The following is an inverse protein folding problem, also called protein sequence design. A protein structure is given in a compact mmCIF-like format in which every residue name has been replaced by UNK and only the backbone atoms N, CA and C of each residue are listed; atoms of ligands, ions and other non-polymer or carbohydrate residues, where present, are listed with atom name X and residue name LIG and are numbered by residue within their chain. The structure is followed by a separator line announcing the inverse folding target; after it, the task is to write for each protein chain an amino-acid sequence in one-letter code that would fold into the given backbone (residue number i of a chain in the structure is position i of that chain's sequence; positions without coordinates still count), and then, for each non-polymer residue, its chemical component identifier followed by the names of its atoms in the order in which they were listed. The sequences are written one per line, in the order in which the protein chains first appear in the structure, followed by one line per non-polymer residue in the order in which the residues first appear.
data_IF_141920520026
#
_entry.id   IF_141920520026
#
_cell.length_a   1.000
_cell.length_b   1.000
_cell.length_c   1.000
_cell.angle_alpha   90.00
_cell.angle_beta   90.00
_cell.angle_gamma   90.00
#
_symmetry.space_group_name_H-M   'P 1'
#
loop_
_entity.id
_entity.type
_entity.pdbx_description
1 polymer ?
#
# COMPACT_ATOMS: atom_id res chain seq x y z
N UNK A 1 7.52 -2.96 8.00
CA UNK A 1 8.13 -4.32 6.89
C UNK A 1 8.55 -3.93 5.75
N UNK A 2 8.18 -2.60 4.70
CA UNK A 2 8.50 -2.23 3.54
C UNK A 2 9.83 -1.34 4.09
N UNK A 3 10.14 -0.44 5.22
CA UNK A 3 11.12 -0.13 5.14
C UNK A 3 12.38 -0.93 5.73
N UNK A 4 11.58 -2.04 6.46
CA UNK A 4 13.13 -2.67 6.89
C UNK A 4 13.31 -3.53 5.43
N UNK A 5 12.85 -3.89 4.62
CA UNK A 5 12.93 -4.65 3.56
C UNK A 5 13.64 -3.93 2.49
N UNK A 6 13.73 -2.34 2.38
CA UNK A 6 14.21 -1.39 1.76
C UNK A 6 15.75 -1.34 2.20
N UNK A 7 15.66 -1.39 3.55
CA UNK A 7 17.01 -0.72 4.21
C UNK A 7 17.78 -2.06 3.67
N UNK A 8 17.19 -3.06 3.76
CA UNK A 8 18.16 -4.44 3.75
C UNK A 8 18.85 -4.79 2.19
N UNK A 9 18.14 -4.13 1.25
CA UNK A 9 18.32 -3.48 0.21
C UNK A 9 19.05 -2.29 -0.57
N UNK A 10 19.41 -1.79 0.15
CA UNK A 10 19.91 -0.61 -0.22
C UNK A 10 19.29 0.40 -0.90
N UNK A 11 17.76 0.26 -0.51
CA UNK A 11 16.91 0.68 -1.40
C UNK A 11 16.21 2.18 -0.73
N UNK A 12 16.57 3.75 -0.70
CA UNK A 12 16.10 4.61 -0.37
C UNK A 12 14.50 4.67 -0.36
N UNK A 13 13.76 4.26 0.38
CA UNK A 13 12.26 4.52 0.72
C UNK A 13 11.87 5.58 1.12
N UNK A 14 10.84 6.43 0.73
CA UNK A 14 10.13 7.25 1.67
C UNK A 14 8.92 7.06 1.66
N UNK A 15 8.04 6.97 2.66
CA UNK A 15 6.90 6.48 3.09
C UNK A 15 5.70 7.43 1.92
N UNK A 16 5.81 9.16 2.41
CA UNK A 16 5.07 9.86 2.02
C UNK A 16 4.35 9.26 0.50
N UNK A 17 5.42 8.66 -0.14
CA UNK A 17 5.83 8.42 -1.67
C UNK A 17 4.72 7.78 -2.11
N UNK A 18 3.94 6.98 -1.04
CA UNK A 18 2.74 5.88 -0.99
C UNK A 18 0.96 6.92 -1.34
N UNK A 19 1.58 7.90 -0.82
CA UNK A 19 0.15 9.33 -0.93
C UNK A 19 0.25 10.17 -1.80
N UNK A 20 2.13 10.65 -2.08
CA UNK A 20 2.14 11.72 -3.10
C UNK A 20 2.83 10.84 -4.14
N UNK A 21 2.55 11.23 -5.49
CA UNK A 21 3.32 10.70 -6.69
C UNK A 21 4.22 11.02 -6.92
N UNK A 22 4.49 13.25 -6.28
CA UNK A 22 5.85 13.35 -6.87
C UNK A 22 6.66 12.98 -6.36
N UNK A 23 6.82 12.14 -5.57
CA UNK A 23 7.96 11.62 -4.59
C UNK A 23 8.20 10.50 -5.30
N UNK A 24 9.85 9.97 -5.20
CA UNK A 24 10.49 8.83 -5.65
C UNK A 24 10.59 7.94 -4.31
N UNK A 25 10.53 6.90 -4.61
CA UNK A 25 10.91 5.67 -4.05
C UNK A 25 12.07 4.41 -3.98
N UNK A 26 12.35 4.83 -4.98
CA UNK A 26 13.34 3.79 -5.12
C UNK A 26 12.99 2.28 -5.62
N UNK A 27 11.65 1.95 -5.42
CA UNK A 27 11.41 0.74 -5.82
C UNK A 27 10.41 0.83 -6.99
N UNK A 28 11.25 -0.26 -8.02
CA UNK A 28 10.81 -0.17 -9.39
C UNK A 28 9.34 -0.46 -9.75
N UNK A 29 8.70 0.61 -10.80
CA UNK A 29 7.16 0.23 -11.12
C UNK A 29 6.62 0.53 -10.04
N UNK A 30 6.44 1.46 -8.97
CA UNK A 30 5.77 2.07 -7.50
C UNK A 30 4.60 2.83 -8.12
N UNK A 31 4.80 3.51 -9.21
CA UNK A 31 3.64 4.08 -10.02
C UNK A 31 2.83 3.34 -10.19
N UNK A 32 3.00 2.10 -11.20
CA UNK A 32 1.86 1.49 -11.72
C UNK A 32 1.55 0.86 -11.33
N UNK A 33 2.30 0.60 -9.75
CA UNK A 33 2.05 -0.71 -8.88
C UNK A 33 0.50 0.40 -7.59
N UNK A 34 0.82 1.26 -7.10
CA UNK A 34 0.40 2.00 -6.55
C UNK A 34 -1.03 2.57 -7.87
N UNK A 35 -0.89 2.59 -8.80
CA UNK A 35 -2.37 3.49 -9.48
C UNK A 35 -3.24 2.21 -9.52
N UNK A 36 -2.67 1.13 -9.58
CA UNK A 36 -3.01 -0.55 -10.20
C UNK A 36 -4.19 -0.68 -8.70
N UNK A 37 -2.96 -0.71 -7.70
CA UNK A 37 -3.82 -0.76 -6.44
C UNK A 37 -5.27 0.13 -6.16
N UNK A 38 -4.73 1.49 -6.00
CA UNK A 38 -6.32 2.56 -6.07
C UNK A 38 -7.23 2.05 -6.74
N UNK A 39 -6.66 1.65 -7.96
CA UNK A 39 -8.13 1.36 -9.11
C UNK A 39 -8.54 0.43 -8.88
N UNK A 40 -8.01 -0.47 -8.36
CA UNK A 40 -8.77 -2.07 -8.00
C UNK A 40 -9.50 -2.04 -6.71
N UNK A 41 -9.20 -1.50 -5.52
CA UNK A 41 -10.04 -0.86 -4.73
C UNK A 41 -11.07 -0.03 -4.61
N UNK A 42 -10.79 0.95 -5.71
CA UNK A 42 -12.24 1.61 -5.84
C UNK A 42 -13.16 0.97 -6.79
N UNK A 43 -12.51 -0.20 -7.68
CA UNK A 43 -14.06 -0.70 -8.38
C UNK A 43 -14.13 -0.64 -9.74
N UNK A 44 -13.84 0.80 -10.15
CA UNK A 44 -14.16 1.30 -11.50
C UNK A 44 -13.68 0.68 -12.72
N UNK A 45 -14.28 0.05 -13.36
CA UNK A 45 -14.07 -0.83 -14.80
C UNK A 45 -13.33 -0.09 -15.54
N UNK A 46 -13.54 1.32 -16.11
CA UNK A 46 -12.53 1.97 -17.00
C UNK A 46 -11.50 2.33 -16.39
N UNK A 47 -10.65 2.81 -15.24
CA UNK A 47 -9.90 3.29 -14.31
C UNK A 47 -9.07 1.87 -14.26
N UNK A 48 -9.64 0.76 -13.90
CA UNK A 48 -8.96 -0.69 -13.38
C UNK A 48 -8.37 -1.22 -14.93
N UNK A 49 -9.21 -1.08 -16.00
CA UNK A 49 -8.75 -1.46 -17.23
C UNK A 49 -7.23 -0.53 -17.30
N UNK A 50 -7.39 0.50 -17.47
CA UNK A 50 -6.56 1.29 -17.98
C UNK A 50 -4.87 0.92 -17.01
N UNK A 51 -5.68 1.21 -16.01
CA UNK A 51 -4.05 0.70 -14.74
C UNK A 51 -3.61 -0.69 -14.72
N UNK A 52 -4.35 -1.91 -14.80
CA UNK A 52 -4.00 -2.28 -15.29
C UNK A 52 -3.30 -3.16 -16.75
N UNK A 53 -3.25 -2.53 -17.57
CA UNK A 53 -2.61 -2.59 -19.15
C UNK A 53 -1.17 -1.92 -19.00
N UNK A 54 -1.53 -0.73 -18.37
CA UNK A 54 0.02 -0.38 -17.86
C UNK A 54 0.49 -0.61 -17.12
N UNK A 55 0.54 -1.29 -16.06
CA UNK A 55 1.18 -2.56 -14.82
C UNK A 55 1.64 -3.66 -15.44
N UNK A 56 0.36 -4.28 -16.91
CA UNK A 56 0.93 -5.17 -17.90
C UNK A 56 2.17 -4.90 -18.44
N UNK A 57 1.68 -3.56 -19.41
CA UNK A 57 3.65 -3.40 -20.25
C UNK A 57 4.76 -3.32 -19.34
N UNK A 58 3.88 -2.65 -18.11
CA UNK A 58 5.94 -2.83 -16.86
C UNK A 58 6.25 -4.10 -16.55
N UNK A 59 5.27 -4.95 -16.20
CA UNK A 59 5.63 -6.08 -15.14
C UNK A 59 5.39 -7.54 -15.95
N UNK A 60 4.88 -7.38 -17.27
CA UNK A 60 3.86 -8.73 -17.39
C UNK A 60 2.35 -9.33 -16.83
N UNK A 61 1.65 -10.00 -17.53
CA UNK A 61 1.18 -10.63 -17.16
C UNK A 61 1.32 -11.56 -15.44
N UNK A 62 2.04 -12.09 -15.60
CA UNK A 62 2.70 -12.64 -13.94
C UNK A 62 2.96 -11.62 -12.87
N UNK A 63 3.24 -10.59 -13.32
CA UNK A 63 3.29 -9.59 -12.22
C UNK A 63 1.95 -9.09 -11.84
N UNK A 64 1.04 -8.88 -12.87
CA UNK A 64 -0.40 -8.23 -12.90
C UNK A 64 -0.79 -9.10 -11.48
N UNK A 65 -0.67 -10.69 -12.37
CA UNK A 65 -1.88 -11.64 -11.20
C UNK A 65 -1.28 -11.31 -10.30
N UNK A 66 0.50 -11.45 -9.28
CA UNK A 66 1.08 -11.26 -8.77
C UNK A 66 0.37 -10.10 -7.54
N UNK A 67 0.35 -8.61 -8.08
CA UNK A 67 0.31 -7.53 -7.78
C UNK A 67 -1.52 -7.77 -7.24
N UNK A 68 -2.53 -8.78 -8.09
CA UNK A 68 -3.61 -8.46 -8.05
C UNK A 68 -3.80 -9.37 -5.95
N UNK A 69 -3.02 -10.42 -6.16
CA UNK A 69 -3.14 -11.39 -4.98
C UNK A 69 -2.84 -10.91 -3.89
N UNK A 70 -1.63 -9.99 -4.04
CA UNK A 70 -1.09 -9.15 -2.72
C UNK A 70 -2.41 -8.00 -1.87
N UNK A 71 -2.76 -7.35 -3.47
CA UNK A 71 -3.87 -6.50 -2.92
C UNK A 71 -5.23 -7.23 -2.00
N UNK A 72 -5.69 -8.64 -2.90
CA UNK A 72 -7.03 -9.07 -2.19
C UNK A 72 -6.38 -9.94 -0.98
N UNK A 73 -5.19 -10.32 -0.66
CA UNK A 73 -4.56 -10.99 0.67
C UNK A 73 -4.87 -9.59 1.81
N UNK A 74 -4.23 -8.39 1.49
CA UNK A 74 -4.54 -7.50 2.32
C UNK A 74 -6.00 -6.99 2.64
N UNK A 75 -6.55 -6.87 1.52
CA UNK A 75 -7.71 -6.81 1.70
C UNK A 75 -9.07 -8.00 2.60
N UNK A 76 -8.51 -9.15 2.20
CA UNK A 76 -9.40 -10.14 3.15
C UNK A 76 -8.80 -10.28 4.22
N UNK A 77 -7.45 -10.27 4.78
CA UNK A 77 -7.22 -9.91 6.14
C UNK A 77 -7.61 -8.63 7.10
N UNK A 78 -8.19 -7.61 6.16
CA UNK A 78 -8.36 -6.59 7.10
C UNK A 78 -9.76 -6.49 7.12
N UNK A 79 -10.31 -6.75 6.35
CA UNK A 79 -12.46 -7.04 6.57
C UNK A 79 -12.38 -8.33 7.49
N UNK A 80 -11.45 -9.20 7.44
CA UNK A 80 -11.32 -10.19 8.71
C UNK A 80 -10.97 -9.78 9.95
N UNK A 81 -10.07 -8.68 10.43
CA UNK A 81 -9.47 -8.42 11.40
C UNK A 81 -11.15 -7.00 11.84
N UNK A 82 -11.41 -6.23 11.09
CA UNK A 82 -12.74 -5.44 11.02
C UNK A 82 -13.88 -6.04 11.69
N UNK A 83 -14.23 -7.40 11.46
CA UNK A 83 -15.31 -8.21 11.53
C UNK A 83 -15.57 -9.05 12.77
N UNK A 84 -14.16 -8.94 13.49
CA UNK A 84 -13.30 -9.49 14.26
C UNK A 84 -13.47 -8.33 15.24
N UNK A 85 -13.27 -7.15 15.36
CA UNK A 85 -13.39 -6.01 16.04
C UNK A 85 -11.66 -5.80 16.91
N UNK A 86 -10.97 -7.06 16.21
CA UNK A 86 -9.62 -6.67 16.27
C UNK A 86 -8.94 -5.57 16.88
N UNK A 87 -8.03 -5.52 18.02
CA UNK A 87 -7.88 -4.34 18.38
C UNK A 87 -6.26 -4.65 17.72
N UNK A 88 -5.43 -3.49 17.73
CA UNK A 88 -3.63 -3.35 18.08
C UNK A 88 -3.06 -4.34 19.13
N UNK A 89 -3.07 -4.80 18.76
CA UNK A 89 -2.28 -6.24 20.34
C UNK A 89 -0.89 -5.62 20.56
N UNK A 90 -0.52 -4.25 20.15
CA UNK A 90 1.02 -3.12 20.87
C UNK A 90 0.48 -1.88 21.15
N UNK A 91 0.89 -1.77 21.81
CA UNK A 91 1.09 -0.17 22.39
C UNK A 91 1.55 0.78 21.38
N UNK A 92 0.67 1.96 21.00
CA UNK A 92 0.74 3.07 20.38
C UNK A 92 1.84 3.62 20.21
N UNK A 93 2.81 3.69 19.41
CA UNK A 93 4.50 4.26 19.85
C UNK A 93 4.08 5.59 18.99
N UNK A 94 5.27 6.68 19.46
CA UNK A 94 5.33 7.92 18.74
C UNK A 94 5.77 7.52 17.24
N UNK A 95 6.42 6.60 17.25
CA UNK A 95 6.67 6.48 15.41
C UNK A 95 5.64 5.85 14.91
N UNK A 96 4.54 4.62 15.47
CA UNK A 96 3.03 4.95 14.50
C UNK A 96 2.55 5.86 13.94
N UNK A 97 2.53 6.83 15.40
CA UNK A 97 1.71 7.89 15.53
C UNK A 97 2.38 8.83 14.53
N UNK A 98 3.87 9.19 14.12
CA UNK A 98 4.53 9.98 13.01
C UNK A 98 4.08 9.57 11.51
N UNK A 99 4.46 7.95 11.39
CA UNK A 99 3.92 7.27 10.59
C UNK A 99 2.49 7.39 10.11
N UNK A 100 1.51 7.77 10.90
CA UNK A 100 -0.08 7.58 10.12
C UNK A 100 0.18 9.38 9.68
N UNK A 101 0.88 10.08 10.01
CA UNK A 101 0.66 11.25 9.78
C UNK A 101 1.48 11.70 8.68
N UNK A 102 2.48 11.26 8.16
CA UNK A 102 3.52 11.07 6.97
C UNK A 102 2.54 10.54 5.75
N UNK A 103 1.41 9.77 6.10
CA UNK A 103 0.43 9.04 5.49
C UNK A 103 -1.13 9.66 5.18
N UNK A 104 -0.97 10.75 5.90
CA UNK A 104 -2.37 11.58 5.90
C UNK A 104 -3.35 10.74 6.41
N UNK A 105 -2.95 9.85 7.79
CA UNK A 105 -3.57 9.34 8.43
C UNK A 105 -4.57 10.07 9.72
N UNK A 106 -5.32 9.82 10.35
CA UNK A 106 -5.58 10.32 11.39
C UNK A 106 -5.58 9.12 12.56
N UNK A 107 -4.70 9.52 13.60
CA UNK A 107 -5.07 8.60 14.62
C UNK A 107 -6.60 8.64 15.44
N UNK A 108 -6.82 7.27 15.88
CA UNK A 108 -8.25 7.07 16.50
C UNK A 108 -7.86 7.76 18.20
N UNK A 109 -9.03 8.43 17.95
CA UNK A 109 -8.78 9.29 19.59
C UNK A 109 -8.82 7.62 20.81
N UNK A 110 -8.88 6.56 20.35
CA UNK A 110 -8.93 5.38 21.69
C UNK A 110 -7.72 4.59 21.56
N UNK A 111 -6.58 5.27 20.64
CA UNK A 111 -5.11 4.71 20.29
C UNK A 111 -4.44 5.30 21.37
N UNK A 112 -4.94 6.80 21.79
CA UNK A 112 -4.53 7.43 22.54
C UNK A 112 -4.60 7.07 24.12
#
# INVERSE_FOLDING_TARGET
MLRASCSANDIEFQLASVVDSNLGNGVAYYHELINFADALLKGEVKPLALARDKLRSAVGDDGVVRAAAVVGNFQMMNRALDTLGAQLGREVTPELIAMAGDLGLSVPKHWE
#
